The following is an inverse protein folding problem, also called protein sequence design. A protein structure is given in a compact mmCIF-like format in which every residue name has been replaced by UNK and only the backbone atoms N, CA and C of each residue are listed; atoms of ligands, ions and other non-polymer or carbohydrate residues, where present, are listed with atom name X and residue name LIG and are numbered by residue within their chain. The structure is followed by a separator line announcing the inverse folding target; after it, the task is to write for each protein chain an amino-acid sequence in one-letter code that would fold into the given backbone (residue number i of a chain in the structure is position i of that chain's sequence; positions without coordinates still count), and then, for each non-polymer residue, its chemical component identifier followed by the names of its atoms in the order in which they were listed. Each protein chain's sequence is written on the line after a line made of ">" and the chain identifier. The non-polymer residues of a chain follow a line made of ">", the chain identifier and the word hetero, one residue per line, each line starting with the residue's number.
data_IF_293454481227
#
_entry.id   IF_293454481227
#
_cell.length_a   1.000
_cell.length_b   1.000
_cell.length_c   1.000
_cell.angle_alpha   90.00
_cell.angle_beta   90.00
_cell.angle_gamma   90.00
#
_symmetry.space_group_name_H-M   'P 1'
#
loop_
_entity.id
_entity.type
_entity.pdbx_description
1 polymer ?
#
# COMPACT_ATOMS: atom_id res chain seq x y z
N UNK A 1 -10.08 12.31 -10.25
CA UNK A 1 -10.72 13.00 -9.56
C UNK A 1 -11.20 14.28 -9.25
N UNK A 2 -11.04 14.83 -10.46
CA UNK A 2 -11.53 16.08 -10.88
C UNK A 2 -12.58 16.40 -10.16
N UNK A 3 -12.83 17.60 -8.93
CA UNK A 3 -14.26 18.07 -8.23
C UNK A 3 -14.65 17.32 -7.20
N UNK A 4 -13.97 16.35 -6.96
CA UNK A 4 -13.90 15.13 -5.80
C UNK A 4 -14.05 16.19 -4.43
N UNK A 5 -14.98 15.55 -3.26
CA UNK A 5 -13.90 16.37 -2.15
C UNK A 5 -12.86 16.02 -1.61
N UNK A 6 -12.09 16.47 -0.88
CA UNK A 6 -11.19 15.99 -0.05
C UNK A 6 -11.16 15.46 1.39
N UNK A 7 -10.78 14.58 1.52
CA UNK A 7 -10.91 14.34 3.13
C UNK A 7 -10.37 14.70 4.08
N UNK A 8 -10.50 15.64 5.53
CA UNK A 8 -10.25 16.12 6.31
C UNK A 8 -9.29 15.01 7.65
N UNK A 9 -9.81 13.93 6.89
CA UNK A 9 -8.43 12.58 7.84
C UNK A 9 -7.06 12.55 7.05
N UNK A 10 -6.56 13.72 6.62
CA UNK A 10 -4.95 13.68 6.30
C UNK A 10 -4.19 14.77 7.39
N UNK A 11 -3.09 13.78 7.68
CA UNK A 11 -2.14 14.45 8.66
C UNK A 11 -1.35 14.90 7.84
N UNK A 12 -0.36 15.88 7.87
CA UNK A 12 0.50 16.29 7.17
C UNK A 12 1.60 16.77 7.83
N UNK A 13 2.91 15.43 7.88
CA UNK A 13 4.09 15.51 8.95
C UNK A 13 5.64 15.71 8.10
N UNK A 14 5.36 16.05 6.76
CA UNK A 14 6.35 16.71 6.01
C UNK A 14 7.16 17.42 6.71
N UNK A 15 8.74 17.67 6.58
CA UNK A 15 9.07 18.81 7.26
C UNK A 15 8.90 19.19 9.07
N UNK A 16 8.05 17.96 9.72
CA UNK A 16 8.73 17.55 10.82
C UNK A 16 9.29 16.43 11.76
N UNK A 17 9.67 15.86 10.42
CA UNK A 17 10.89 14.89 11.23
C UNK A 17 12.22 14.83 11.00
N UNK A 18 13.08 14.76 12.37
CA UNK A 18 14.26 14.81 12.18
C UNK A 18 15.28 14.91 10.87
N UNK A 19 15.70 16.17 10.19
CA UNK A 19 16.76 16.22 9.20
C UNK A 19 17.46 15.00 8.84
N UNK A 20 17.08 14.53 7.63
CA UNK A 20 17.37 13.18 7.19
C UNK A 20 17.86 13.77 6.13
N UNK A 21 18.88 13.81 5.83
CA UNK A 21 19.88 14.94 4.86
C UNK A 21 19.46 14.14 3.37
N UNK A 22 19.27 15.23 2.70
CA UNK A 22 18.44 15.06 1.19
C UNK A 22 19.77 13.82 0.31
N UNK A 23 19.71 12.81 0.76
CA UNK A 23 21.01 11.97 0.08
C UNK A 23 19.15 10.66 -0.66
N UNK A 24 18.52 10.99 -1.39
CA UNK A 24 18.00 10.39 -2.17
C UNK A 24 18.45 8.50 -2.33
N UNK A 25 17.63 7.72 -1.51
CA UNK A 25 17.95 6.08 -1.87
C UNK A 25 17.60 5.89 -2.87
N UNK A 26 18.52 6.22 -4.32
CA UNK A 26 18.70 5.98 -5.67
C UNK A 26 17.43 4.11 -5.73
N UNK A 27 17.43 3.96 -6.64
CA UNK A 27 16.35 2.30 -7.27
C UNK A 27 17.39 1.33 -6.28
N UNK A 28 18.48 1.33 -6.24
CA UNK A 28 19.35 0.15 -5.45
C UNK A 28 18.89 -0.11 -4.13
N UNK A 29 18.78 1.41 -3.35
CA UNK A 29 18.53 1.49 -1.98
C UNK A 29 16.93 0.65 -1.89
N UNK A 30 16.20 1.21 -2.54
CA UNK A 30 14.35 0.54 -2.11
C UNK A 30 14.67 -0.97 -2.97
N UNK A 31 15.02 -1.74 -3.57
CA UNK A 31 14.87 -2.96 -4.36
C UNK A 31 16.07 -3.91 -3.21
N UNK A 32 17.18 -3.02 -2.61
CA UNK A 32 17.42 -4.06 -1.49
C UNK A 32 17.10 -4.06 -0.57
N UNK A 33 16.36 -3.02 0.02
CA UNK A 33 15.64 -2.95 1.15
C UNK A 33 14.50 -4.38 0.84
N UNK A 34 13.47 -4.12 -0.07
CA UNK A 34 12.55 -5.20 -0.31
C UNK A 34 13.01 -6.54 -0.27
N UNK A 35 14.75 -6.53 -1.35
CA UNK A 35 15.19 -7.99 -1.03
C UNK A 35 15.41 -8.05 -0.08
N UNK A 36 15.85 -7.10 0.92
CA UNK A 36 16.66 -7.78 1.92
C UNK A 36 15.19 -8.32 2.99
N UNK A 37 14.27 -7.71 3.52
CA UNK A 37 12.87 -7.75 3.78
C UNK A 37 12.47 -9.16 3.31
N UNK A 38 12.51 -9.27 1.78
CA UNK A 38 12.06 -10.95 1.28
C UNK A 38 13.02 -11.83 1.48
N UNK A 39 13.94 -11.26 1.66
CA UNK A 39 14.87 -12.62 2.19
C UNK A 39 14.60 -13.15 3.50
N UNK A 40 13.87 -12.83 4.57
CA UNK A 40 14.19 -13.06 5.58
C UNK A 40 15.09 -12.52 6.39
N UNK A 41 15.73 -11.50 5.98
CA UNK A 41 17.14 -10.55 6.26
C UNK A 41 16.70 -9.95 7.19
N UNK A 42 17.34 -9.61 8.26
CA UNK A 42 17.26 -8.13 9.47
C UNK A 42 17.62 -7.01 8.56
N UNK A 43 16.76 -6.28 7.91
CA UNK A 43 16.85 -5.09 7.12
C UNK A 43 17.24 -3.43 8.40
N UNK A 44 17.37 -3.81 9.28
CA UNK A 44 17.83 -3.16 10.55
C UNK A 44 19.48 -3.06 10.65
N UNK A 45 20.63 -3.54 9.47
CA UNK A 45 22.00 -2.79 9.15
C UNK A 45 21.69 -2.08 8.21
N UNK A 46 20.84 -2.36 6.71
CA UNK A 46 21.04 -1.74 6.00
C UNK A 46 20.05 0.01 6.59
N UNK A 47 19.33 -0.41 7.57
CA UNK A 47 18.74 1.08 8.07
C UNK A 47 19.77 2.09 9.12
N UNK A 48 20.44 0.95 9.82
CA UNK A 48 21.54 1.85 10.71
C UNK A 48 22.35 2.30 10.08
N UNK A 49 23.10 1.67 8.52
CA UNK A 49 23.83 2.97 7.39
C UNK A 49 23.31 3.65 6.76
N UNK A 50 22.19 3.45 6.99
CA UNK A 50 21.16 4.81 6.68
C UNK A 50 20.76 6.14 7.50
N UNK A 51 20.88 5.61 8.80
CA UNK A 51 20.65 6.75 10.05
C UNK A 51 21.93 7.58 10.42
N UNK A 52 23.23 7.70 9.51
CA UNK A 52 24.33 8.83 10.11
C UNK A 52 23.23 10.28 10.47
N UNK A 53 23.44 10.78 11.60
CA UNK A 53 23.18 12.44 11.90
C UNK A 53 23.95 13.93 10.76
N UNK A 54 23.48 14.19 9.45
CA UNK A 54 24.30 14.81 9.33
C UNK A 54 23.74 16.03 9.81
N UNK A 55 24.33 16.56 10.56
CA UNK A 55 23.70 18.32 10.98
C UNK A 55 23.75 19.77 10.19
N UNK A 56 22.24 19.23 9.47
CA UNK A 56 21.61 19.80 8.98
C UNK A 56 20.66 21.04 9.24
N UNK A 57 20.73 22.56 8.77
CA UNK A 57 19.82 23.89 9.33
C UNK A 57 18.91 23.18 8.98
N UNK A 58 17.27 23.62 10.29
CA UNK A 58 16.31 23.05 9.61
C UNK A 58 16.30 24.39 8.44
N UNK A 59 15.78 23.86 7.29
CA UNK A 59 14.84 25.22 6.54
C UNK A 59 13.58 24.20 6.35
N UNK A 60 12.26 25.63 6.72
CA UNK A 60 11.05 25.52 6.84
C UNK A 60 10.92 24.22 5.51
N UNK A 61 10.13 23.01 5.38
CA UNK A 61 9.54 22.10 4.20
C UNK A 61 8.31 23.20 3.63
N UNK A 62 8.83 23.10 2.22
CA UNK A 62 7.68 24.17 1.28
C UNK A 62 7.65 23.05 -0.07
N UNK A 63 6.46 22.88 0.16
CA UNK A 63 6.16 21.43 -0.79
C UNK A 63 5.78 21.93 -2.11
N UNK A 64 6.41 21.32 -2.85
CA UNK A 64 6.60 21.78 -4.51
C UNK A 64 5.22 21.66 -5.01
N UNK A 65 5.09 22.00 -6.55
CA UNK A 65 3.81 22.39 -6.85
C UNK A 65 3.07 20.26 -7.17
N UNK A 66 4.14 19.95 -8.18
CA UNK A 66 3.72 18.40 -7.62
C UNK A 66 3.36 17.73 -6.61
N UNK A 67 4.04 18.16 -5.63
CA UNK A 67 3.83 17.43 -3.71
C UNK A 67 2.08 17.88 -3.76
N UNK A 68 1.76 18.84 -4.10
CA UNK A 68 0.66 20.03 -3.66
C UNK A 68 -0.79 19.18 -4.30
N UNK A 69 -0.22 18.57 -5.78
CA UNK A 69 -0.97 18.10 -6.93
C UNK A 69 -1.09 16.59 -6.22
N UNK A 70 -0.23 15.94 -6.04
CA UNK A 70 -0.64 14.57 -5.10
C UNK A 70 -0.71 14.49 -3.78
N UNK A 71 -0.88 15.82 -3.36
CA UNK A 71 -1.62 15.47 -1.65
C UNK A 71 -3.29 15.75 -2.09
N UNK A 72 -3.31 16.47 -2.94
CA UNK A 72 -4.69 16.66 -3.12
C UNK A 72 -5.29 15.54 -3.74
N UNK A 73 -4.89 14.76 -5.07
CA UNK A 73 -5.03 13.51 -5.01
C UNK A 73 -5.47 12.66 -4.23
N UNK A 74 -4.32 12.29 -3.49
CA UNK A 74 -4.22 11.79 -2.13
C UNK A 74 -5.27 11.67 -1.57
N UNK A 75 -5.91 12.60 -1.08
CA UNK A 75 -6.43 13.20 -0.60
C UNK A 75 -8.54 13.24 -1.09
N UNK A 76 -7.99 13.27 -2.02
CA UNK A 76 -9.67 12.89 -3.10
C UNK A 76 -9.71 11.72 -3.16
N UNK A 77 -8.86 10.11 -3.56
CA UNK A 77 -8.97 8.68 -2.91
C UNK A 77 -9.43 8.90 -1.73
N UNK A 78 -8.78 9.12 -0.51
CA UNK A 78 -9.08 8.46 0.43
C UNK A 78 -10.28 8.86 0.69
N UNK A 79 -10.78 10.63 0.32
CA UNK A 79 -12.68 10.44 1.06
C UNK A 79 -13.46 9.82 0.01
N UNK A 80 -12.97 9.42 -1.48
CA UNK A 80 -13.47 8.70 -2.16
C UNK A 80 -13.53 7.06 -1.25
N UNK A 81 -12.86 6.51 -0.77
CA UNK A 81 -12.81 5.05 0.12
C UNK A 81 -13.24 5.56 1.32
N UNK A 82 -13.75 6.72 2.09
CA UNK A 82 -14.44 6.86 3.21
C UNK A 82 -15.57 7.09 2.44
N UNK A 83 -16.67 7.53 1.29
CA UNK A 83 -18.02 7.50 0.96
C UNK A 83 -18.04 5.92 0.81
N UNK A 84 -18.01 5.12 -0.12
CA UNK A 84 -17.56 3.75 -0.55
C UNK A 84 -17.75 2.66 0.65
N UNK A 85 -16.79 2.98 1.36
CA UNK A 85 -17.01 1.76 2.67
C UNK A 85 -17.99 2.58 3.62
N UNK A 86 -18.32 3.58 4.13
CA UNK A 86 -19.33 3.84 4.67
C UNK A 86 -20.46 3.70 4.22
N UNK A 87 -20.88 3.59 3.14
CA UNK A 87 -21.74 2.65 2.34
C UNK A 87 -21.35 1.32 2.15
N UNK A 88 -20.88 0.68 2.14
CA UNK A 88 -21.03 -0.84 2.58
C UNK A 88 -21.05 -1.14 3.60
N UNK A 89 -20.48 -0.13 4.42
CA UNK A 89 -20.65 -0.77 5.86
C UNK A 89 -22.34 -1.05 6.56
N UNK A 90 -22.49 0.28 6.51
CA UNK A 90 -24.29 0.51 6.60
C UNK A 90 -25.21 -0.84 5.64
N UNK A 91 -24.59 -1.55 4.77
CA UNK A 91 -25.46 -2.70 4.40
C UNK A 91 -25.89 -3.61 5.24
N UNK A 92 -24.27 -3.66 5.96
CA UNK A 92 -24.32 -4.74 7.20
C UNK A 92 -24.73 -4.20 8.52
N UNK A 93 -25.32 -3.32 8.71
CA UNK A 93 -26.08 -2.11 9.73
C UNK A 93 -24.70 -2.16 10.95
N UNK A 94 -23.26 -1.66 9.69
CA UNK A 94 -22.24 -1.73 10.95
C UNK A 94 -21.78 -0.12 10.23
N UNK A 95 -20.94 0.44 11.31
CA UNK A 95 -20.36 1.76 11.35
C UNK A 95 -18.65 1.57 10.74
N UNK A 96 -18.42 2.38 9.99
CA UNK A 96 -17.20 2.36 9.18
C UNK A 96 -16.08 3.54 10.13
N UNK A 97 -15.75 3.26 10.28
CA UNK A 97 -14.17 4.40 11.13
C UNK A 97 -13.29 4.24 9.96
N UNK A 98 -13.19 5.48 9.65
CA UNK A 98 -11.93 5.88 8.48
C UNK A 98 -11.08 5.78 9.42
N UNK A 99 -9.87 5.31 8.02
CA UNK A 99 -8.35 5.91 8.69
C UNK A 99 -8.02 7.34 8.88
N UNK A 100 -6.76 7.02 9.21
CA UNK A 100 -5.94 8.74 8.92
C UNK A 100 -5.34 8.48 8.11
N UNK A 101 -4.89 9.06 7.34
CA UNK A 101 -3.20 9.30 6.48
C UNK A 101 -2.51 10.34 7.04
N UNK A 102 -1.18 9.63 7.04
CA UNK A 102 -0.06 10.41 7.53
C UNK A 102 0.64 10.50 6.39
N UNK A 103 0.89 12.13 5.30
CA UNK A 103 1.64 12.31 4.70
C UNK A 103 3.43 12.66 5.26
N UNK A 104 4.43 12.38 5.04
CA UNK A 104 5.40 12.34 5.43
C UNK A 104 6.82 12.06 4.04
N UNK A 105 7.95 12.45 4.87
CA UNK A 105 9.18 12.75 4.08
C UNK A 105 10.25 11.98 4.27
N UNK A 106 10.72 10.69 3.34
CA UNK A 106 12.42 10.68 4.03
C UNK A 106 11.96 9.61 5.78
N UNK A 107 11.44 9.77 6.55
CA UNK A 107 11.29 8.93 7.19
C UNK A 107 10.59 9.61 8.42
N UNK A 108 9.61 7.75 9.28
CA UNK A 108 8.21 8.52 10.03
C UNK A 108 8.15 7.68 11.16
N UNK A 109 7.91 8.15 12.08
CA UNK A 109 7.18 7.16 13.31
C UNK A 109 6.21 6.54 13.21
N UNK A 110 5.61 5.88 12.99
CA UNK A 110 4.35 5.07 13.35
C UNK A 110 4.57 4.43 14.67
N UNK A 111 2.50 3.71 14.76
CA UNK A 111 2.51 2.87 15.91
C UNK A 111 3.35 1.35 15.80
N UNK A 112 3.47 1.18 14.74
CA UNK A 112 4.37 -0.12 14.20
C UNK A 112 5.35 -0.36 14.06
N UNK A 113 6.03 1.28 14.32
CA UNK A 113 8.01 1.32 14.21
C UNK A 113 8.04 2.40 13.43
N UNK A 114 9.41 2.77 13.33
CA UNK A 114 10.25 3.95 12.24
C UNK A 114 9.81 2.68 10.66
N UNK A 115 9.91 4.17 9.69
CA UNK A 115 9.49 3.54 8.39
C UNK A 115 10.27 4.43 7.66
N UNK A 116 10.44 4.07 6.50
CA UNK A 116 11.50 5.27 5.50
C UNK A 116 10.85 5.32 4.42
N UNK A 117 10.87 6.23 3.40
CA UNK A 117 10.73 5.83 2.00
C UNK A 117 11.02 4.56 1.18
N UNK A 118 11.89 3.90 1.88
CA UNK A 118 12.04 2.54 1.31
C UNK A 118 10.80 1.55 1.54
N UNK A 119 10.53 2.11 2.69
CA UNK A 119 9.20 0.93 3.15
C UNK A 119 8.05 0.88 2.04
N UNK A 120 7.91 2.13 1.29
CA UNK A 120 6.57 2.51 0.73
C UNK A 120 5.76 2.69 1.12
N UNK A 121 4.35 3.09 0.76
CA UNK A 121 3.08 3.11 1.44
C UNK A 121 2.81 1.82 2.45
N UNK A 122 2.49 2.19 3.64
CA UNK A 122 1.61 1.03 4.49
C UNK A 122 0.44 1.59 5.65
N UNK A 123 0.16 0.74 5.55
CA UNK A 123 -1.08 0.64 7.00
C UNK A 123 -0.36 0.10 8.09
N UNK A 124 -0.80 0.98 9.29
CA UNK A 124 -0.25 0.46 11.02
C UNK A 124 -1.80 0.07 11.34
N UNK A 125 -2.25 -0.98 11.61
CA UNK A 125 -3.12 -1.72 12.65
C UNK A 125 -3.03 -0.93 14.14
N UNK A 126 -2.00 -0.66 14.41
CA UNK A 126 -1.56 -0.21 15.80
C UNK A 126 -1.85 0.93 16.73
N UNK A 127 -2.14 2.04 15.34
CA UNK A 127 -2.81 3.84 15.48
C UNK A 127 -4.00 3.85 14.74
N UNK A 128 -4.32 2.75 13.37
CA UNK A 128 -5.13 3.18 12.57
C UNK A 128 -4.76 3.66 11.36
N UNK A 129 -3.60 4.12 11.05
CA UNK A 129 -3.27 4.87 10.42
C UNK A 129 -2.69 4.74 8.78
N UNK A 130 -2.66 5.13 7.48
CA UNK A 130 -2.34 4.94 6.31
C UNK A 130 -1.07 5.91 6.26
N UNK A 131 0.04 5.55 6.21
CA UNK A 131 1.45 6.68 5.89
C UNK A 131 1.99 6.53 4.61
N UNK A 132 2.19 7.35 3.96
CA UNK A 132 2.33 7.66 2.15
C UNK A 132 3.48 8.93 2.33
N UNK A 133 4.51 8.22 1.99
CA UNK A 133 5.77 9.58 1.03
C UNK A 133 5.30 9.41 -0.18
N UNK A 134 5.20 10.46 -0.45
CA UNK A 134 4.85 11.04 -2.01
C UNK A 134 5.99 10.61 -2.63
N UNK A 135 7.05 10.74 -2.32
CA UNK A 135 8.26 10.49 -3.29
C UNK A 135 7.90 9.20 -3.92
N UNK A 136 7.19 8.31 -2.83
CA UNK A 136 7.10 6.77 -3.69
C UNK A 136 6.20 6.94 -4.85
N UNK A 137 5.33 8.02 -5.43
CA UNK A 137 4.89 7.58 -6.46
C UNK A 137 5.71 8.06 -7.80
N UNK A 138 6.46 9.18 -7.38
CA UNK A 138 7.33 9.54 -8.80
C UNK A 138 8.36 8.28 -8.65
N UNK A 139 9.39 7.51 -7.89
CA UNK A 139 9.70 6.49 -8.55
C UNK A 139 8.47 5.04 -8.99
N UNK A 140 7.22 4.92 -8.33
CA UNK A 140 6.60 4.15 -9.12
C UNK A 140 6.65 4.58 -10.45
N UNK A 141 6.44 5.76 -11.10
CA UNK A 141 6.31 5.87 -12.45
C UNK A 141 7.57 6.07 -13.10
N UNK A 142 8.65 6.45 -12.57
CA UNK A 142 10.32 6.79 -13.26
C UNK A 142 10.64 5.57 -13.08
N UNK A 143 10.85 4.69 -12.23
CA UNK A 143 11.52 3.35 -11.92
C UNK A 143 11.03 2.20 -12.37
N UNK A 144 9.61 1.98 -12.23
CA UNK A 144 9.08 0.98 -12.67
C UNK A 144 8.37 1.28 -13.62
N UNK A 145 8.15 2.10 -14.44
CA UNK A 145 7.34 2.68 -15.20
C UNK A 145 5.88 2.53 -14.96
N UNK A 146 5.39 2.60 -13.82
CA UNK A 146 4.11 2.35 -13.54
C UNK A 146 3.19 3.89 -13.86
N UNK A 147 2.85 3.72 -15.22
CA UNK A 147 1.64 5.71 -15.46
C UNK A 147 0.46 5.19 -15.05
N UNK A 148 0.26 6.33 -14.89
CA UNK A 148 -0.83 7.27 -14.41
C UNK A 148 -1.71 7.21 -13.08
N UNK A 149 -2.51 7.91 -12.48
CA UNK A 149 -2.99 8.37 -11.49
C UNK A 149 -3.90 7.26 -10.57
N UNK A 150 -5.21 6.69 -11.15
CA UNK A 150 -5.36 5.25 -10.75
C UNK A 150 -4.27 4.45 -10.26
N UNK A 151 -3.39 3.73 -10.91
CA UNK A 151 -2.03 3.36 -10.03
C UNK A 151 -1.75 3.83 -8.83
N UNK A 152 -1.40 4.85 -8.34
CA UNK A 152 -1.39 5.62 -7.18
C UNK A 152 -2.81 5.74 -6.58
N UNK A 153 -3.71 5.84 -7.30
CA UNK A 153 -5.23 5.75 -6.41
C UNK A 153 -5.37 4.00 -6.03
N UNK A 154 -5.11 2.97 -6.81
CA UNK A 154 -5.34 1.59 -6.31
C UNK A 154 -4.32 1.13 -5.44
N UNK A 155 -2.89 1.82 -5.22
CA UNK A 155 -2.22 1.76 -4.07
C UNK A 155 -2.92 2.24 -2.32
N UNK A 156 -3.59 3.24 -2.35
CA UNK A 156 -4.11 3.83 -1.34
C UNK A 156 -4.98 3.21 -0.83
N UNK A 157 -6.13 2.39 -2.38
CA UNK A 157 -7.14 1.97 -1.82
C UNK A 157 -6.81 0.78 -1.41
N UNK A 158 -5.53 -0.49 -1.53
CA UNK A 158 -4.99 -1.37 -1.00
C UNK A 158 -4.47 -1.26 0.34
N UNK A 159 -3.95 -0.18 0.86
CA UNK A 159 -3.69 0.56 1.89
C UNK A 159 -4.94 0.66 3.12
N UNK A 160 -6.04 0.70 2.69
CA UNK A 160 -7.60 0.85 2.94
C UNK A 160 -7.86 -0.28 3.19
N UNK A 161 -7.61 -1.48 1.94
CA UNK A 161 -8.36 -2.66 2.12
C UNK A 161 -7.51 -3.33 3.44
N UNK A 162 -6.48 -3.07 4.00
CA UNK A 162 -5.62 -3.54 5.09
C UNK A 162 -6.46 -3.05 6.05
N UNK A 163 -6.81 -1.64 6.47
CA UNK A 163 -7.99 -1.64 7.21
C UNK A 163 -9.03 -1.64 7.31
N UNK A 164 -9.85 -2.35 5.85
CA UNK A 164 -11.00 -3.27 6.14
C UNK A 164 -10.58 -4.39 6.80
N UNK A 165 -9.28 -4.82 6.67
CA UNK A 165 -9.04 -6.35 7.35
C UNK A 165 -9.32 -6.22 8.77
N UNK A 166 -8.64 -4.80 9.49
CA UNK A 166 -8.51 -4.45 10.89
C UNK A 166 -9.78 -4.55 11.53
N UNK A 167 -10.81 -3.91 10.87
CA UNK A 167 -12.26 -3.36 10.98
C UNK A 167 -13.05 -5.02 11.24
N UNK A 168 -12.11 -5.86 10.12
CA UNK A 168 -13.04 -7.24 10.28
C UNK A 168 -12.87 -8.35 11.09
N UNK A 169 -10.95 -8.05 11.70
CA UNK A 169 -11.01 -8.64 12.66
C UNK A 169 -10.15 -9.66 11.99
N UNK A 170 -9.87 -9.79 10.26
CA UNK A 170 -9.35 -10.70 9.54
C UNK A 170 -7.87 -10.54 10.11
N UNK A 171 -7.48 -9.35 9.82
CA UNK A 171 -5.73 -8.83 9.81
C UNK A 171 -5.07 -9.35 11.38
N UNK A 172 -6.21 -9.10 12.50
CA UNK A 172 -5.50 -8.98 14.08
C UNK A 172 -5.73 -10.56 14.12
N UNK A 173 -6.61 -11.75 13.29
CA UNK A 173 -6.71 -12.82 13.73
C UNK A 173 -5.37 -13.64 12.46
N UNK A 174 -5.24 -13.36 11.55
CA UNK A 174 -4.35 -13.63 10.71
C UNK A 174 -2.84 -13.11 11.37
N UNK A 175 -2.36 -12.02 11.98
CA UNK A 175 -0.95 -11.73 12.78
C UNK A 175 -0.87 -12.61 13.92
N UNK A 176 -1.77 -13.08 14.61
CA UNK A 176 -2.13 -13.73 15.73
C UNK A 176 -1.72 -15.33 15.64
N UNK A 177 -2.10 -16.14 14.50
CA UNK A 177 -1.64 -17.27 13.86
C UNK A 177 -0.29 -17.32 13.02
N UNK A 178 -0.20 -15.99 12.73
CA UNK A 178 1.47 -15.75 12.23
C UNK A 178 2.26 -15.99 12.90
N UNK A 179 1.97 -15.63 14.13
CA UNK A 179 3.00 -15.27 15.80
C UNK A 179 3.36 -16.88 16.20
N UNK A 180 2.82 -18.46 15.09
CA UNK A 180 2.93 -19.08 16.02
C UNK A 180 3.88 -20.23 14.77
N UNK A 181 3.77 -19.69 13.33
CA UNK A 181 4.37 -20.46 12.14
C UNK A 181 5.63 -20.04 12.17
N UNK A 182 6.01 -21.25 11.65
CA UNK A 182 7.23 -21.26 10.56
C UNK A 182 7.23 -20.15 9.83
N UNK A 183 8.86 -19.74 9.15
CA UNK A 183 8.92 -18.41 8.18
C UNK A 183 7.58 -18.60 6.79
N UNK A 184 8.24 -19.86 6.37
CA UNK A 184 7.21 -20.30 4.88
C UNK A 184 5.82 -20.03 5.25
N UNK A 185 5.65 -20.41 6.70
CA UNK A 185 4.14 -20.69 6.52
C UNK A 185 3.19 -18.99 6.94
N UNK A 186 4.39 -18.03 7.17
CA UNK A 186 4.24 -16.83 7.79
C UNK A 186 3.87 -16.02 6.49
N UNK A 187 5.06 -16.25 5.10
CA UNK A 187 4.87 -15.82 4.25
C UNK A 187 3.60 -16.31 3.66
N UNK A 188 3.18 -17.31 3.35
CA UNK A 188 1.52 -17.66 2.31
C UNK A 188 0.65 -17.18 3.36
N UNK A 189 0.68 -16.99 5.00
CA UNK A 189 0.08 -16.19 5.33
C UNK A 189 -0.40 -14.96 4.90
N UNK A 190 0.77 -14.04 4.68
CA UNK A 190 1.17 -12.86 4.32
C UNK A 190 0.24 -12.70 2.77
N UNK A 191 0.22 -13.36 2.15
CA UNK A 191 0.12 -13.24 0.53
C UNK A 191 -1.44 -13.54 0.74
N UNK A 192 -1.97 -14.19 1.82
CA UNK A 192 -3.61 -14.23 1.47
C UNK A 192 -4.11 -12.88 2.53
N UNK A 193 -2.98 -12.13 2.91
CA UNK A 193 -3.74 -10.85 3.93
C UNK A 193 -3.54 -10.25 2.31
N UNK A 194 -2.34 -9.71 1.54
CA UNK A 194 -2.45 -8.77 0.01
C UNK A 194 -3.21 -8.69 -0.41
N UNK A 195 -3.57 -10.30 -1.22
CA UNK A 195 -4.54 -10.72 -1.69
C UNK A 195 -6.06 -10.38 -1.90
N UNK A 196 -6.61 -10.17 -0.15
CA UNK A 196 -7.34 -9.66 0.25
C UNK A 196 -7.71 -8.43 0.00
N UNK A 197 -6.35 -7.83 0.30
CA UNK A 197 -6.30 -5.94 0.64
C UNK A 197 -6.66 -5.70 -0.71
N UNK A 198 -6.14 -6.54 -1.80
CA UNK A 198 -5.95 -6.59 -3.68
C UNK A 198 -7.65 -6.23 -4.15
N UNK A 199 -8.11 -7.39 -3.28
CA UNK A 199 -9.70 -7.71 -3.63
C UNK A 199 -10.44 -6.55 -2.93
N UNK A 200 -10.19 -5.87 -1.40
CA UNK A 200 -10.76 -4.55 -1.16
C UNK A 200 -10.57 -3.80 -2.35
N UNK A 201 -9.52 -2.97 -2.55
CA UNK A 201 -9.18 -2.42 -3.54
C UNK A 201 -9.85 -2.55 -5.16
N UNK A 202 -10.54 -3.62 -5.16
CA UNK A 202 -11.12 -3.98 -6.22
C UNK A 202 -12.27 -3.40 -6.14
N UNK A 203 -13.44 -3.84 -4.83
CA UNK A 203 -14.29 -3.59 -4.26
C UNK A 203 -14.72 -2.50 -4.45
N UNK A 204 -13.53 -1.59 -3.83
CA UNK A 204 -13.66 0.42 -3.78
C UNK A 204 -13.96 0.90 -5.35
N UNK A 205 -13.10 0.14 -6.26
CA UNK A 205 -13.11 0.92 -7.46
C UNK A 205 -14.39 0.39 -8.15
N UNK A 206 -15.20 -0.89 -8.21
CA UNK A 206 -16.01 -1.13 -8.57
C UNK A 206 -17.63 -0.06 -7.98
N UNK A 207 -17.24 0.15 -6.64
CA UNK A 207 -18.28 1.28 -5.74
C UNK A 207 -17.92 2.88 -6.44
N UNK A 208 -16.42 2.99 -6.83
CA UNK A 208 -16.24 4.14 -6.79
C UNK A 208 -16.83 4.84 -8.36
N UNK A 209 -17.10 3.70 -9.80
CA UNK A 209 -17.13 3.37 -10.86
C UNK A 209 -19.08 3.95 -10.66
N UNK A 210 -19.63 3.20 -9.70
CA UNK A 210 -20.98 3.01 -9.78
C UNK A 210 -21.14 4.36 -9.07
N UNK A 211 -21.13 4.73 -7.90
CA UNK A 211 -21.27 5.81 -7.21
C UNK A 211 -21.29 7.20 -8.03
N UNK A 212 -20.00 7.11 -8.80
CA UNK A 212 -19.28 8.57 -8.92
C UNK A 212 -19.11 8.75 -10.38
N UNK A 213 -18.98 7.86 -11.11
CA UNK A 213 -18.31 7.43 -12.85
C UNK A 213 -17.43 7.88 -13.22
N UNK A 214 -16.47 8.02 -12.19
CA UNK A 214 -15.40 8.77 -12.00
C UNK A 214 -14.00 7.80 -12.67
N UNK A 215 -14.14 7.00 -12.71
CA UNK A 215 -12.76 5.89 -13.69
C UNK A 215 -12.95 6.13 -15.41
N UNK A 216 -12.15 6.24 -15.87
CA UNK A 216 -11.74 6.58 -17.43
C UNK A 216 -11.07 5.40 -17.73
N UNK A 217 -11.62 5.73 -19.34
CA UNK A 217 -11.21 4.64 -20.43
C UNK A 217 -9.42 4.33 -19.33
N UNK A 218 -8.98 2.73 -19.48
CA UNK A 218 -7.83 2.72 -19.13
C UNK A 218 -7.28 2.86 -17.79
N UNK A 219 -8.10 3.29 -16.94
CA UNK A 219 -7.72 3.56 -15.29
C UNK A 219 -7.81 2.47 -14.89
N UNK A 220 -8.38 0.68 -14.92
CA UNK A 220 -8.63 0.20 -14.58
C UNK A 220 -7.46 -1.06 -15.17
N UNK A 221 -6.71 -0.40 -16.30
CA UNK A 221 -5.61 -1.18 -17.08
C UNK A 221 -4.52 -0.48 -16.04
N UNK A 222 -4.59 0.27 -15.52
CA UNK A 222 -3.06 1.23 -14.88
C UNK A 222 -3.05 0.66 -14.03
N UNK A 223 -4.16 0.17 -12.68
CA UNK A 223 -4.35 -0.37 -11.40
C UNK A 223 -3.67 -1.87 -11.68
N UNK A 224 -4.26 -2.98 -12.74
CA UNK A 224 -3.81 -3.73 -13.03
C UNK A 224 -2.56 -3.94 -12.90
N UNK A 225 -1.50 -2.93 -14.17
CA UNK A 225 -0.40 -3.13 -14.76
C UNK A 225 0.26 -2.81 -13.27
N UNK A 226 -0.45 -1.97 -12.36
CA UNK A 226 0.79 -1.77 -10.97
C UNK A 226 0.26 -2.69 -10.45
N UNK A 227 -0.66 -3.37 -9.64
CA UNK A 227 -0.77 -5.03 -9.12
C UNK A 227 0.21 -6.56 -9.69
N UNK A 228 0.92 -5.84 -11.37
CA UNK A 228 1.71 -7.03 -11.88
C UNK A 228 2.88 -6.59 -11.64
N UNK A 229 3.27 -5.36 -11.45
CA UNK A 229 4.49 -4.76 -11.28
C UNK A 229 5.09 -4.77 -9.52
N UNK A 230 4.08 -5.17 -8.74
CA UNK A 230 4.44 -4.96 -7.56
C UNK A 230 4.42 -6.63 -7.11
N UNK A 231 4.10 -7.65 -8.12
CA UNK A 231 4.35 -8.88 -7.52
C UNK A 231 5.67 -9.72 -7.40
N UNK A 232 5.32 -10.33 -6.46
CA UNK A 232 6.86 -10.70 -5.81
C UNK A 232 8.10 -11.12 -6.86
N UNK A 233 7.19 -12.22 -8.02
CA UNK A 233 7.88 -12.88 -9.17
C UNK A 233 8.48 -11.98 -9.98
N UNK A 234 7.84 -11.13 -9.98
CA UNK A 234 7.91 -9.85 -10.85
C UNK A 234 9.11 -9.07 -10.21
N UNK A 235 9.62 -8.71 -8.99
CA UNK A 235 10.62 -7.76 -8.38
C UNK A 235 11.51 -9.05 -8.30
N UNK A 236 11.51 -9.67 -7.52
CA UNK A 236 12.83 -10.97 -7.71
C UNK A 236 13.34 -10.76 -9.40
N UNK A 237 12.49 -11.03 -10.23
CA UNK A 237 13.54 -11.16 -11.77
C UNK A 237 13.71 -9.76 -11.98
N UNK A 238 13.03 -8.48 -11.85
CA UNK A 238 13.96 -7.18 -11.93
C UNK A 238 15.12 -6.89 -10.66
N UNK A 239 14.92 -7.94 -9.66
CA UNK A 239 16.26 -8.18 -9.30
C UNK A 239 17.45 -8.95 -9.24
N UNK A 240 17.37 -9.53 -10.54
CA UNK A 240 18.29 -10.33 -11.36
C UNK A 240 18.38 -11.93 -10.78
N UNK A 241 17.02 -12.34 -9.98
CA UNK A 241 16.85 -13.63 -9.78
C UNK A 241 16.47 -14.58 -11.23
N UNK A 242 17.09 -15.35 -11.65
CA UNK A 242 17.01 -16.46 -12.34
C UNK A 242 15.92 -17.42 -11.90
N UNK A 243 15.77 -17.92 -10.88
CA UNK A 243 14.50 -18.94 -10.75
C UNK A 243 13.78 -18.36 -9.12
N UNK A 244 12.76 -17.74 -9.95
CA UNK A 244 11.80 -16.99 -8.55
C UNK A 244 11.65 -17.90 -7.60
N UNK A 245 11.80 -17.77 -6.13
CA UNK A 245 11.79 -18.47 -4.81
C UNK A 245 10.26 -18.32 -4.25
N UNK A 246 9.06 -19.24 -4.28
CA UNK A 246 8.05 -18.37 -4.46
C UNK A 246 7.57 -18.88 -2.50
N UNK A 247 8.74 -19.27 -1.73
CA UNK A 247 8.46 -19.94 -0.07
C UNK A 247 9.08 -18.29 0.42
N UNK A 248 9.83 -17.31 -0.68
CA UNK A 248 9.72 -16.15 0.03
C UNK A 248 8.98 -15.40 -0.39
N UNK A 249 7.77 -15.61 -1.11
CA UNK A 249 6.35 -14.53 -1.47
C UNK A 249 5.95 -14.10 -0.10
N UNK A 250 5.84 -12.81 -0.05
CA UNK A 250 4.97 -11.99 1.35
C UNK A 250 3.71 -11.25 0.67
N UNK A 251 3.77 -10.77 -0.85
CA UNK A 251 2.80 -10.11 -0.88
C UNK A 251 2.08 -11.11 -2.54
N UNK A 252 2.42 -11.99 -2.97
CA UNK A 252 1.88 -13.27 -4.13
C UNK A 252 2.25 -12.59 -5.54
N UNK A 253 1.92 -13.56 -6.33
CA UNK A 253 2.79 -13.15 -7.62
C UNK A 253 1.64 -12.17 -8.17
N UNK A 254 2.39 -11.97 -9.26
CA UNK A 254 1.63 -10.88 -10.22
C UNK A 254 0.51 -11.38 -10.88
N UNK A 255 -0.13 -12.52 -11.28
CA UNK A 255 -1.15 -13.46 -11.33
C UNK A 255 -1.98 -13.00 -10.75
N UNK A 256 -1.66 -13.98 -9.36
CA UNK A 256 -2.43 -13.75 -8.09
C UNK A 256 -2.87 -12.11 -7.93
N UNK A 257 -2.39 -11.07 -7.76
CA UNK A 257 -2.75 -9.51 -7.49
C UNK A 257 -3.29 -9.38 -8.60
N UNK A 258 -3.31 -9.33 -9.76
CA UNK A 258 -4.12 -8.60 -11.10
C UNK A 258 -5.57 -9.71 -10.69
N UNK A 259 -5.41 -10.98 -10.25
CA UNK A 259 -6.91 -11.55 -10.31
C UNK A 259 -8.10 -11.34 -8.76
N UNK A 260 -7.32 -11.07 -7.87
CA UNK A 260 -8.06 -10.57 -6.56
C UNK A 260 -8.21 -9.47 -7.04
N UNK A 261 -7.44 -8.62 -7.36
CA UNK A 261 -8.25 -7.24 -7.66
C UNK A 261 -9.11 -6.94 -8.98
N UNK A 262 -8.85 -7.85 -9.78
CA UNK A 262 -10.02 -7.73 -10.89
C UNK A 262 -11.24 -8.72 -10.11
N UNK A 263 -11.16 -9.66 -9.16
CA UNK A 263 -12.61 -10.38 -8.83
C UNK A 263 -13.36 -9.26 -8.32
N UNK A 264 -12.60 -8.49 -7.52
CA UNK A 264 -12.81 -7.01 -6.56
C UNK A 264 -13.88 -6.28 -7.59
N UNK A 265 -13.25 -5.52 -8.14
CA UNK A 265 -13.45 -4.89 -9.02
C UNK A 265 -14.87 -5.28 -10.32
N UNK A 266 -15.03 -6.52 -10.48
CA UNK A 266 -16.04 -7.63 -10.82
C UNK A 266 -17.24 -7.62 -10.13
N UNK A 267 -16.97 -7.98 -8.67
CA UNK A 267 -18.42 -8.27 -8.13
C UNK A 267 -18.88 -7.56 -6.95
N UNK A 268 -17.70 -6.25 -6.54
CA UNK A 268 -18.26 -5.58 -5.74
C UNK A 268 -18.58 -6.16 -4.30
N UNK A 269 -18.57 -6.96 -4.27
CA UNK A 269 -19.34 -7.94 -3.15
C UNK A 269 -18.19 -8.32 -1.71
N UNK A 270 -18.16 -7.80 -0.26
CA UNK A 270 -16.78 -7.70 0.36
C UNK A 270 -17.27 -8.74 0.82
N UNK A 271 -18.05 -9.83 0.58
CA UNK A 271 -18.00 -11.29 0.93
C UNK A 271 -17.87 -12.03 0.20
N UNK A 272 -17.20 -11.85 -0.68
CA UNK A 272 -16.24 -12.76 -1.95
C UNK A 272 -14.93 -12.55 -2.13
N UNK A 273 -14.60 -11.80 -0.56
CA UNK A 273 -13.24 -11.50 -0.78
C UNK A 273 -12.29 -12.74 0.42
N UNK A 274 -12.73 -13.97 0.09
CA UNK A 274 -12.20 -14.65 1.31
C UNK A 274 -10.94 -15.39 0.30
N UNK A 275 -10.02 -15.28 1.20
CA UNK A 275 -8.68 -15.13 0.45
C UNK A 275 -7.90 -16.67 2.10
N UNK A 276 -8.49 -16.87 2.79
CA UNK A 276 -7.94 -17.38 3.93
C UNK A 276 -8.42 -19.15 4.00
N UNK A 277 -9.73 -19.40 3.57
CA UNK A 277 -10.54 -20.63 3.37
C UNK A 277 -10.52 -21.48 1.96
N UNK A 278 -9.80 -20.79 1.20
CA UNK A 278 -9.24 -21.25 0.10
C UNK A 278 -8.40 -22.34 0.12
N UNK A 279 -8.10 -23.18 -1.09
CA UNK A 279 -6.72 -23.92 -1.72
C UNK A 279 -5.24 -22.89 -2.10
N UNK A 280 -4.70 -23.14 -1.86
CA UNK A 280 -3.41 -22.24 -2.37
C UNK A 280 -3.35 -22.13 -3.84
N UNK A 281 -3.75 -23.11 -4.28
CA UNK A 281 -3.60 -23.31 -6.11
C UNK A 281 -5.20 -22.57 -6.62
N UNK A 282 -5.91 -21.88 -5.90
CA UNK A 282 -7.30 -21.09 -5.98
C UNK A 282 -6.95 -19.42 -5.76
N UNK A 283 -5.93 -19.51 -5.46
CA UNK A 283 -5.28 -17.88 -4.75
C UNK A 283 -4.86 -16.98 -5.96
#
# INVERSE_FOLDING_TARGET
>A
MDGRRTSTNVEDRRGKGAAVAAGGIGLGGLLIYLLVTFMGGDASAVMEQMQQPQSGTTTEYVPTAQEQEFELFASQVLASTEDVWTAEFAKYKAQYRAPKMVLFKGSVQSGCGNATSATGPFYCSADEKLYLDLDFFNEMQQSMGIKGDFACAYVIAHEVGHHIQHLLGTLDDAHQQMARMDEVSKNKMSVRIELQADYYAGVWGHHEQKMFGSLEDGDLQEAINAAQKIGDDYLQRQAGYRDVKSDLFTHGTSQQRMRWLKRGLQSGDISQGDTFSIPESQL
#
